data_IF_717656332270
#
_entry.id   IF_717656332270
#
_cell.length_a   1.000
_cell.length_b   1.000
_cell.length_c   1.000
_cell.angle_alpha   90.00
_cell.angle_beta   90.00
_cell.angle_gamma   90.00
#
_symmetry.space_group_name_H-M   'P 1'
#
loop_
_entity.id
_entity.type
_entity.pdbx_description
1 polymer ?
#
# COMPACT_ATOMS: atom_id res chain seq x y z
N UNK A 1 -48.31 -4.09 3.81
CA UNK A 1 -47.00 -3.19 3.10
C UNK A 1 -45.74 -3.43 3.81
N UNK A 2 -45.12 -4.68 2.88
CA UNK A 2 -44.16 -5.08 3.75
C UNK A 2 -42.84 -4.84 3.03
N UNK A 3 -41.83 -4.08 3.33
CA UNK A 3 -40.73 -3.73 2.57
C UNK A 3 -39.27 -4.36 2.99
N UNK A 4 -39.46 -5.31 2.09
CA UNK A 4 -38.52 -6.03 1.62
C UNK A 4 -36.77 -5.71 1.99
N UNK A 5 -36.12 -5.66 2.62
CA UNK A 5 -34.89 -4.97 3.15
C UNK A 5 -33.77 -6.52 2.14
N UNK A 6 -33.31 -5.49 1.26
CA UNK A 6 -32.35 -6.78 0.39
C UNK A 6 -30.84 -6.44 1.39
N UNK A 7 -30.72 -8.00 2.08
CA UNK A 7 -29.55 -7.91 2.92
C UNK A 7 -28.50 -8.20 1.11
N UNK A 8 -27.56 -7.37 1.56
CA UNK A 8 -26.10 -7.30 0.06
C UNK A 8 -25.39 -8.40 1.16
N UNK A 9 -25.51 -8.98 0.59
CA UNK A 9 -24.18 -10.25 1.21
C UNK A 9 -23.09 -9.89 0.39
N UNK A 10 -22.12 -9.55 1.16
CA UNK A 10 -20.89 -9.57 0.28
C UNK A 10 -19.78 -10.82 0.26
N UNK A 11 -19.47 -11.27 -0.44
CA UNK A 11 -18.79 -12.61 -0.35
C UNK A 11 -17.39 -12.38 -0.53
N UNK A 12 -16.47 -12.54 0.44
CA UNK A 12 -15.24 -12.35 0.31
C UNK A 12 -14.37 -13.34 -0.35
N UNK A 13 -13.52 -13.78 -1.29
CA UNK A 13 -12.37 -14.44 -1.71
C UNK A 13 -11.37 -14.51 -1.47
N UNK A 14 -10.91 -15.60 -0.93
CA UNK A 14 -9.56 -15.51 -0.18
C UNK A 14 -8.30 -16.13 -1.15
N UNK A 15 -7.63 -15.71 -1.87
CA UNK A 15 -6.55 -16.52 -2.33
C UNK A 15 -5.26 -16.29 -1.82
N UNK A 16 -4.76 -17.68 -1.98
CA UNK A 16 -3.58 -17.90 -0.93
C UNK A 16 -2.73 -18.09 -2.07
N UNK A 17 -1.24 -17.12 -1.87
CA UNK A 17 0.04 -17.27 -2.61
C UNK A 17 1.12 -17.39 -1.52
N UNK A 18 1.83 -17.97 -1.63
CA UNK A 18 3.25 -17.90 -0.49
C UNK A 18 3.68 -17.01 0.19
N UNK A 19 3.18 -15.54 -0.27
CA UNK A 19 3.45 -14.28 0.53
C UNK A 19 2.62 -13.55 1.03
N UNK A 20 1.67 -14.70 1.32
CA UNK A 20 0.18 -14.02 2.44
C UNK A 20 -1.20 -14.03 1.59
N UNK A 21 -1.75 -13.67 2.18
CA UNK A 21 -3.34 -14.57 1.75
C UNK A 21 -3.63 -12.82 1.48
N UNK A 22 -4.53 -12.78 -0.04
CA UNK A 22 -4.52 -11.91 -0.73
C UNK A 22 -6.24 -12.03 -0.51
N UNK A 23 -7.22 -10.91 -0.07
CA UNK A 23 -8.42 -10.59 0.11
C UNK A 23 -9.23 -9.95 -0.84
N UNK A 24 -10.17 -10.25 -0.91
CA UNK A 24 -11.18 -8.88 -1.83
C UNK A 24 -12.69 -9.04 -1.79
N UNK A 25 -13.24 -8.13 -1.62
CA UNK A 25 -14.59 -8.15 -1.79
C UNK A 25 -15.47 -8.30 -3.00
N UNK A 26 -15.73 -9.26 -3.23
CA UNK A 26 -16.78 -9.31 -4.24
C UNK A 26 -18.16 -8.40 -4.26
N UNK A 27 -18.14 -7.13 -4.99
CA UNK A 27 -19.37 -6.26 -5.24
C UNK A 27 -19.75 -7.08 -6.26
N UNK A 28 -20.99 -7.56 -6.68
CA UNK A 28 -22.04 -8.12 -8.06
C UNK A 28 -22.84 -6.66 -8.50
N UNK A 29 -22.06 -5.96 -9.17
CA UNK A 29 -22.67 -5.48 -10.25
C UNK A 29 -23.39 -6.01 -11.52
N UNK A 30 -24.33 -5.94 -11.49
CA UNK A 30 -25.83 -6.19 -12.37
C UNK A 30 -25.32 -5.43 -13.65
N UNK A 31 -24.12 -5.86 -14.96
CA UNK A 31 -24.53 -5.36 -16.12
C UNK A 31 -24.44 -6.40 -16.64
N UNK A 32 -25.33 -6.55 -17.91
CA UNK A 32 -25.46 -7.06 -19.32
C UNK A 32 -24.28 -8.43 -19.58
N UNK A 33 -25.36 -9.79 -19.66
CA UNK A 33 -24.98 -10.97 -20.29
C UNK A 33 -23.96 -10.26 -21.34
N UNK A 34 -22.31 -11.24 -21.46
CA UNK A 34 -22.06 -10.98 -23.08
C UNK A 34 -21.89 -12.26 -22.85
N UNK A 35 -21.87 -12.72 -23.91
CA UNK A 35 -21.64 -14.34 -24.89
C UNK A 35 -20.20 -14.63 -24.75
N UNK A 36 -20.25 -15.56 -23.61
CA UNK A 36 -18.95 -16.65 -23.66
C UNK A 36 -18.64 -17.22 -25.22
N UNK A 37 -18.25 -16.76 -25.88
CA UNK A 37 -17.00 -16.87 -26.89
C UNK A 37 -15.88 -18.01 -26.35
N UNK A 38 -15.88 -19.14 -26.21
CA UNK A 38 -14.32 -19.88 -25.92
C UNK A 38 -13.43 -19.10 -27.18
N UNK A 39 -12.96 -18.26 -26.49
CA UNK A 39 -11.57 -17.56 -26.82
C UNK A 39 -10.19 -19.09 -26.40
N UNK A 40 -10.03 -19.81 -27.22
CA UNK A 40 -8.91 -20.53 -27.06
C UNK A 40 -7.79 -19.56 -26.67
N UNK A 41 -7.38 -19.67 -25.33
CA UNK A 41 -6.32 -19.14 -24.99
C UNK A 41 -4.60 -19.47 -26.02
N UNK A 42 -3.86 -18.94 -26.13
CA UNK A 42 -2.84 -19.58 -26.77
C UNK A 42 -2.36 -20.58 -26.52
N UNK A 43 -2.36 -21.83 -27.33
CA UNK A 43 -1.75 -23.05 -27.46
C UNK A 43 -0.51 -23.05 -26.76
N UNK A 44 0.13 -22.75 -25.70
CA UNK A 44 1.25 -23.41 -25.20
C UNK A 44 1.61 -25.03 -25.71
N UNK A 45 2.78 -25.10 -26.86
CA UNK A 45 3.21 -26.41 -27.14
C UNK A 45 3.19 -27.18 -26.04
N UNK A 46 3.39 -29.03 -26.08
CA UNK A 46 3.39 -29.58 -24.93
C UNK A 46 5.14 -29.10 -24.38
N UNK A 47 6.10 -28.97 -25.24
CA UNK A 47 7.42 -28.56 -24.82
C UNK A 47 7.08 -27.44 -24.23
N UNK A 48 6.18 -26.47 -24.31
CA UNK A 48 6.36 -24.92 -23.03
C UNK A 48 6.48 -25.56 -22.08
N UNK A 49 5.23 -26.36 -22.10
CA UNK A 49 4.53 -26.60 -20.24
C UNK A 49 5.60 -27.32 -19.48
N UNK A 50 6.59 -28.09 -19.87
CA UNK A 50 7.50 -28.95 -19.69
C UNK A 50 8.70 -28.10 -19.22
N UNK A 51 9.28 -26.97 -20.00
CA UNK A 51 10.07 -25.63 -19.30
C UNK A 51 9.82 -25.26 -18.00
N UNK A 52 8.10 -24.65 -18.39
CA UNK A 52 7.87 -23.93 -16.85
C UNK A 52 7.75 -24.87 -15.50
N UNK A 53 7.66 -25.81 -15.77
CA UNK A 53 7.46 -26.76 -14.95
C UNK A 53 9.33 -27.32 -14.21
N UNK A 54 10.39 -27.24 -15.49
CA UNK A 54 11.54 -27.13 -14.53
C UNK A 54 11.62 -25.89 -13.60
N UNK A 55 11.20 -25.05 -13.93
CA UNK A 55 11.42 -23.39 -13.18
C UNK A 55 10.42 -23.53 -11.98
N UNK A 56 9.58 -24.22 -11.70
CA UNK A 56 8.62 -24.28 -10.72
C UNK A 56 10.07 -24.64 -9.73
N UNK A 57 9.95 -23.63 -7.86
CA UNK A 57 10.52 -23.85 -6.88
C UNK A 57 9.41 -25.17 -6.36
N UNK A 58 10.63 -26.28 -5.82
CA UNK A 58 9.61 -27.11 -5.20
C UNK A 58 9.24 -27.29 -3.68
N UNK A 59 9.53 -25.90 -3.45
CA UNK A 59 9.38 -25.16 -1.82
C UNK A 59 8.15 -23.80 -1.90
N UNK A 60 8.22 -22.84 -2.89
CA UNK A 60 7.39 -22.49 -2.65
C UNK A 60 6.32 -22.16 -4.29
N UNK A 61 6.35 -23.24 -5.28
CA UNK A 61 5.93 -23.68 -6.23
C UNK A 61 5.76 -22.30 -7.81
N UNK A 62 6.64 -21.37 -7.25
CA UNK A 62 6.82 -20.02 -8.08
C UNK A 62 7.62 -20.26 -8.92
N UNK A 63 7.31 -19.72 -10.08
CA UNK A 63 8.55 -19.86 -11.10
C UNK A 63 10.16 -19.37 -10.44
N UNK A 64 11.30 -20.08 -10.37
CA UNK A 64 12.23 -19.48 -10.35
C UNK A 64 12.81 -19.00 -11.11
N UNK A 65 13.81 -17.37 -10.47
CA UNK A 65 14.08 -16.66 -11.30
C UNK A 65 16.16 -16.69 -10.96
N UNK A 66 16.52 -16.31 -12.13
CA UNK A 66 17.85 -15.71 -11.07
C UNK A 66 18.22 -15.01 -9.71
N UNK A 67 18.91 -15.31 -8.91
CA UNK A 67 20.04 -16.89 -9.19
C UNK A 67 18.88 -17.87 -8.72
N UNK A 68 19.46 -18.66 -9.70
CA UNK A 68 19.20 -20.54 -9.46
C UNK A 68 20.03 -20.88 -8.66
N UNK A 69 19.25 -21.62 -7.13
CA UNK A 69 20.88 -22.60 -6.59
C UNK A 69 20.52 -23.86 -6.88
N UNK A 70 21.36 -24.80 -6.49
CA UNK A 70 21.80 -26.10 -6.68
C UNK A 70 22.48 -26.90 -6.05
N UNK A 71 21.41 -28.04 -5.71
CA UNK A 71 22.81 -28.96 -4.27
C UNK A 71 23.49 -29.45 -5.33
N UNK A 72 24.94 -30.66 -4.88
CA UNK A 72 25.61 -31.24 -5.43
C UNK A 72 24.60 -32.14 -6.23
N UNK A 73 23.45 -32.72 -6.61
CA UNK A 73 22.62 -33.84 -6.85
C UNK A 73 21.91 -33.00 -8.20
N UNK A 74 21.88 -32.24 -7.96
CA UNK A 74 20.97 -30.96 -9.36
C UNK A 74 20.65 -30.50 -9.21
N UNK A 75 19.36 -31.03 -7.56
CA UNK A 75 17.98 -30.55 -7.21
C UNK A 75 17.88 -28.77 -7.23
N UNK A 76 17.25 -28.00 -7.81
CA UNK A 76 17.05 -26.48 -7.96
C UNK A 76 16.44 -25.99 -6.60
N UNK A 77 15.97 -24.50 -6.45
CA UNK A 77 15.53 -23.88 -5.85
C UNK A 77 15.75 -22.42 -5.91
N UNK A 78 14.93 -21.47 -5.61
CA UNK A 78 14.75 -20.04 -5.66
C UNK A 78 15.73 -19.46 -4.72
N UNK A 79 16.11 -18.12 -4.58
CA UNK A 79 16.94 -17.99 -3.44
C UNK A 79 16.39 -17.14 -2.19
N UNK A 80 15.10 -16.93 -2.60
CA UNK A 80 14.40 -16.86 -1.36
C UNK A 80 13.93 -18.23 -0.26
N UNK A 81 14.09 -19.35 -1.19
CA UNK A 81 13.71 -20.73 -0.36
C UNK A 81 14.77 -21.43 0.15
N UNK A 82 16.00 -20.61 -0.46
CA UNK A 82 17.67 -21.37 0.14
C UNK A 82 17.55 -20.86 1.51
N UNK A 83 17.43 -19.71 1.71
CA UNK A 83 17.30 -19.45 2.79
C UNK A 83 16.22 -19.63 3.83
N UNK A 84 15.20 -19.90 3.49
CA UNK A 84 13.81 -20.74 4.13
C UNK A 84 14.32 -21.68 4.72
N UNK A 85 14.95 -22.41 3.54
CA UNK A 85 15.22 -24.17 4.01
C UNK A 85 16.75 -24.14 4.74
N UNK A 86 17.40 -23.55 5.56
CA UNK A 86 18.51 -23.18 5.90
C UNK A 86 19.87 -23.85 5.39
N UNK A 87 20.16 -23.48 3.78
CA UNK A 87 20.97 -24.33 3.55
C UNK A 87 20.88 -25.64 2.97
N UNK A 88 19.63 -26.04 3.42
CA UNK A 88 19.42 -27.89 3.07
C UNK A 88 18.59 -28.02 2.18
N UNK A 89 18.66 -28.46 1.02
CA UNK A 89 17.89 -28.90 -0.13
C UNK A 89 17.01 -29.62 0.48
N UNK A 90 15.42 -29.46 0.38
CA UNK A 90 14.03 -29.95 0.29
C UNK A 90 14.16 -31.73 -0.06
N UNK A 91 14.79 -32.20 -1.03
CA UNK A 91 14.79 -33.38 -2.24
C UNK A 91 15.36 -33.84 -1.29
N UNK A 92 17.00 -33.86 -1.04
CA UNK A 92 17.88 -35.05 -0.68
C UNK A 92 18.79 -34.82 0.38
N UNK A 93 18.57 -33.42 0.91
CA UNK A 93 18.78 -32.98 2.62
C UNK A 93 20.37 -32.74 2.34
N UNK A 94 21.00 -32.64 0.98
CA UNK A 94 22.56 -31.91 0.81
C UNK A 94 22.13 -30.75 1.22
N UNK A 95 23.72 -30.65 1.56
CA UNK A 95 24.05 -29.04 1.47
C UNK A 95 23.61 -28.07 0.20
N UNK A 96 23.03 -27.07 0.22
CA UNK A 96 22.86 -26.43 -1.20
C UNK A 96 23.96 -25.67 -1.71
N UNK A 97 25.00 -25.25 -0.53
CA UNK A 97 26.46 -24.33 -0.83
C UNK A 97 25.65 -23.20 -1.60
N UNK A 98 26.85 -22.60 -2.77
CA UNK A 98 26.72 -21.66 -2.97
C UNK A 98 26.59 -21.92 -4.74
N UNK A 99 26.45 -23.37 -5.14
CA UNK A 99 26.32 -23.64 -6.46
C UNK A 99 25.00 -23.01 -7.15
N UNK A 100 25.25 -22.53 -8.60
CA UNK A 100 23.86 -21.91 -9.41
C UNK A 100 23.82 -22.41 -10.41
N UNK A 101 22.54 -23.20 -10.98
CA UNK A 101 22.13 -23.64 -12.03
C UNK A 101 22.16 -22.39 -13.16
N UNK A 102 23.25 -21.98 -13.47
CA UNK A 102 23.50 -21.03 -14.86
C UNK A 102 22.65 -21.81 -16.20
N UNK A 103 22.71 -22.59 -16.28
CA UNK A 103 22.06 -23.22 -17.64
C UNK A 103 20.41 -22.60 -17.38
N UNK A 104 19.73 -23.12 -16.10
CA UNK A 104 18.03 -22.83 -16.07
C UNK A 104 18.30 -21.44 -15.92
N UNK A 105 19.07 -20.36 -15.11
CA UNK A 105 18.76 -19.00 -15.10
C UNK A 105 18.99 -18.48 -17.11
N UNK A 106 19.99 -19.20 -17.47
CA UNK A 106 19.67 -18.58 -18.89
C UNK A 106 17.79 -18.92 -19.80
N UNK A 107 17.54 -20.07 -19.64
CA UNK A 107 16.30 -20.33 -19.77
C UNK A 107 15.26 -19.38 -19.59
N UNK A 108 15.72 -19.10 -17.94
CA UNK A 108 14.24 -18.31 -17.26
C UNK A 108 14.33 -17.08 -17.64
N UNK A 109 15.57 -16.73 -18.56
CA UNK A 109 16.02 -15.23 -18.95
C UNK A 109 15.32 -15.34 -19.92
N UNK A 110 15.01 -16.28 -20.76
CA UNK A 110 14.52 -16.41 -22.40
C UNK A 110 13.35 -16.36 -22.31
N UNK A 111 12.35 -16.58 -21.46
CA UNK A 111 10.93 -17.30 -21.34
C UNK A 111 10.16 -15.79 -21.17
N UNK A 112 8.90 -15.60 -21.88
CA UNK A 112 7.89 -14.91 -21.27
C UNK A 112 7.08 -15.72 -20.61
N UNK A 113 6.68 -14.72 -19.32
CA UNK A 113 6.25 -14.87 -18.15
C UNK A 113 4.80 -14.17 -17.95
N UNK A 114 3.79 -14.69 -17.49
CA UNK A 114 2.67 -13.67 -16.83
C UNK A 114 2.89 -12.78 -15.47
N UNK A 115 2.37 -12.02 -15.38
CA UNK A 115 2.57 -11.05 -14.17
C UNK A 115 2.00 -11.98 -12.97
N UNK A 116 2.88 -11.67 -11.87
CA UNK A 116 2.16 -13.04 -10.84
C UNK A 116 1.00 -12.15 -10.46
N UNK A 117 0.37 -10.91 -10.90
CA UNK A 117 -1.06 -10.53 -10.49
C UNK A 117 -2.01 -10.62 -11.47
N UNK A 118 -1.78 -11.97 -12.53
CA UNK A 118 -2.39 -12.29 -13.28
C UNK A 118 -3.76 -12.50 -13.26
N UNK A 119 -3.69 -13.94 -11.71
CA UNK A 119 -4.98 -13.86 -11.25
C UNK A 119 -5.78 -13.00 -10.59
N UNK A 120 -5.45 -11.69 -10.27
CA UNK A 120 -5.75 -10.71 -10.05
C UNK A 120 -6.19 -9.43 -11.20
N UNK A 121 -6.28 -10.06 -12.23
CA UNK A 121 -6.63 -9.45 -13.31
C UNK A 121 -5.21 -8.75 -14.38
N UNK A 122 -4.28 -8.83 -13.63
CA UNK A 122 -3.08 -8.32 -15.26
C UNK A 122 -3.06 -8.87 -16.20
N UNK A 123 -3.29 -8.37 -17.41
CA UNK A 123 -3.09 -9.30 -18.58
C UNK A 123 -1.72 -9.38 -19.27
N UNK A 124 -0.97 -8.28 -18.72
CA UNK A 124 0.70 -8.30 -19.21
C UNK A 124 1.39 -9.92 -18.84
N UNK A 125 2.37 -9.81 -19.74
CA UNK A 125 3.30 -10.71 -20.11
C UNK A 125 4.53 -10.11 -20.48
N UNK A 126 5.73 -10.32 -19.42
CA UNK A 126 7.20 -9.97 -19.93
C UNK A 126 7.90 -11.29 -20.41
N UNK A 127 9.17 -10.68 -20.22
CA UNK A 127 10.64 -10.88 -20.17
C UNK A 127 10.82 -10.98 -18.67
N UNK A 128 11.36 -12.08 -18.14
CA UNK A 128 12.02 -12.28 -16.87
C UNK A 128 12.70 -10.12 -16.21
N UNK A 129 13.67 -9.67 -16.76
CA UNK A 129 14.06 -8.51 -15.99
C UNK A 129 12.78 -7.21 -15.96
N UNK A 130 12.08 -7.27 -17.25
CA UNK A 130 10.96 -6.40 -17.34
C UNK A 130 9.93 -6.58 -16.82
N UNK A 131 9.62 -7.83 -16.17
CA UNK A 131 8.16 -8.46 -15.48
C UNK A 131 8.81 -8.31 -13.82
N UNK A 132 10.00 -8.09 -13.38
CA UNK A 132 10.46 -7.64 -12.13
C UNK A 132 10.07 -6.43 -12.16
N UNK A 133 10.78 -5.64 -13.18
CA UNK A 133 10.44 -3.63 -12.74
C UNK A 133 8.53 -3.88 -13.01
N UNK A 134 7.58 -3.92 -13.69
CA UNK A 134 6.52 -4.17 -13.82
C UNK A 134 5.81 -4.58 -12.69
N UNK A 135 5.91 -5.40 -11.93
CA UNK A 135 5.54 -6.41 -10.66
C UNK A 135 5.32 -5.53 -9.94
N UNK A 136 6.77 -4.06 -9.77
CA UNK A 136 6.81 -3.48 -8.67
C UNK A 136 6.09 -2.36 -8.50
N UNK A 137 5.23 -1.92 -9.88
CA UNK A 137 4.85 -0.73 -10.36
C UNK A 137 3.08 -1.66 -10.77
N UNK A 138 2.80 -2.59 -10.60
CA UNK A 138 1.64 -3.09 -11.02
C UNK A 138 -0.01 -2.73 -10.36
N UNK A 139 -0.53 -2.10 -11.11
CA UNK A 139 -1.73 -1.72 -11.19
C UNK A 139 -2.86 -2.60 -10.26
N UNK A 140 -2.43 -4.08 -10.66
CA UNK A 140 -3.34 -5.41 -9.89
C UNK A 140 -2.55 -5.66 -8.58
N UNK A 141 -1.50 -4.93 -8.21
CA UNK A 141 -1.22 -5.21 -7.34
C UNK A 141 -1.75 -4.86 -5.58
N UNK A 142 -1.90 -5.94 -5.28
CA UNK A 142 -2.55 -5.51 -3.47
C UNK A 142 -1.80 -4.20 -2.83
N UNK A 143 -2.99 -3.84 -2.16
CA UNK A 143 -2.48 -2.81 -1.09
C UNK A 143 -1.96 -3.38 0.61
N UNK A 144 -0.82 -2.95 1.11
CA UNK A 144 -0.53 -3.16 2.15
C UNK A 144 -1.78 -2.77 2.88
N UNK A 145 -2.16 -3.28 4.14
CA UNK A 145 -2.43 -2.33 5.87
C UNK A 145 -1.75 -1.26 6.01
N UNK A 146 -2.28 0.04 5.86
CA UNK A 146 -1.95 1.17 6.57
C UNK A 146 -1.70 1.40 7.60
N UNK A 147 -1.99 0.60 8.43
CA UNK A 147 -1.89 0.77 9.90
C UNK A 147 -0.61 1.18 10.42
N UNK A 148 -0.50 1.97 11.17
CA UNK A 148 0.76 2.49 11.74
C UNK A 148 1.46 2.16 13.16
N UNK A 149 0.02 1.62 13.74
CA UNK A 149 0.83 1.26 15.66
C UNK A 149 2.11 -0.22 15.44
N UNK A 150 1.36 -0.69 14.92
CA UNK A 150 2.23 -2.21 14.97
C UNK A 150 2.21 -2.60 13.05
N UNK A 151 3.45 -3.55 13.08
CA UNK A 151 3.41 -4.22 11.74
C UNK A 151 2.45 -5.11 11.31
N UNK A 152 1.58 -4.53 10.38
CA UNK A 152 0.68 -5.65 9.99
C UNK A 152 1.17 -6.05 8.64
N UNK A 153 1.00 -7.27 8.62
CA UNK A 153 1.13 -8.06 7.46
C UNK A 153 0.09 -8.10 6.51
N UNK A 154 -1.28 -7.50 6.41
CA UNK A 154 -1.98 -7.93 5.97
C UNK A 154 -2.07 -6.91 4.67
N UNK A 155 -2.42 -7.84 3.97
CA UNK A 155 -2.42 -7.21 1.97
C UNK A 155 -3.97 -7.63 1.51
N UNK A 156 -4.57 -6.47 0.69
CA UNK A 156 -5.58 -7.20 0.30
C UNK A 156 -6.49 -5.68 -0.54
N UNK A 157 -7.55 -5.45 -1.15
CA UNK A 157 -8.16 -4.67 -1.62
C UNK A 157 -8.66 -3.02 -0.93
N UNK A 158 -9.16 -2.22 -1.49
CA UNK A 158 -9.09 -1.08 -0.51
C UNK A 158 -10.67 -1.78 0.46
N UNK A 159 -11.44 -2.06 -0.43
CA UNK A 159 -12.63 -2.23 0.54
C UNK A 159 -12.66 -3.50 1.24
N UNK A 160 -11.42 -4.43 1.67
CA UNK A 160 -11.06 -5.59 2.57
C UNK A 160 -10.67 -4.88 3.67
N UNK A 161 -9.41 -3.76 3.27
CA UNK A 161 -8.39 -2.95 4.03
C UNK A 161 -9.36 -2.28 5.20
N UNK A 162 -10.23 -1.55 4.33
CA UNK A 162 -11.41 -1.12 5.22
C UNK A 162 -11.67 -1.87 6.56
N UNK A 163 -12.38 -2.84 6.15
CA UNK A 163 -13.06 -3.58 7.02
C UNK A 163 -11.53 -4.06 7.99
N UNK A 164 -11.17 -4.33 7.42
CA UNK A 164 -9.66 -5.22 8.43
C UNK A 164 -9.32 -4.12 9.01
N UNK A 165 -9.10 -2.59 9.24
CA UNK A 165 -8.70 -1.63 10.10
C UNK A 165 -10.02 -1.18 11.06
N UNK A 166 -11.02 -1.15 10.59
CA UNK A 166 -12.62 -0.88 11.59
C UNK A 166 -12.67 -2.64 12.16
N UNK A 167 -12.24 -3.64 11.84
CA UNK A 167 -12.61 -5.05 12.48
C UNK A 167 -11.58 -5.67 13.53
N UNK A 168 -10.62 -5.33 13.12
CA UNK A 168 -9.19 -6.04 13.61
C UNK A 168 -8.32 -4.58 14.18
N UNK A 169 -8.35 -3.66 13.84
CA UNK A 169 -7.33 -2.33 14.57
C UNK A 169 -8.04 -1.51 15.27
N UNK A 170 -9.51 -1.41 15.13
CA UNK A 170 -10.47 -0.39 16.23
C UNK A 170 -10.25 1.06 15.12
N UNK A 171 -10.01 0.92 13.88
CA UNK A 171 -9.75 2.19 13.96
C UNK A 171 -10.94 3.03 13.72
N UNK A 172 -10.96 4.38 13.78
CA UNK A 172 -12.86 5.17 14.21
C UNK A 172 -12.99 5.60 12.51
N UNK A 173 -13.99 5.44 12.06
CA UNK A 173 -14.34 5.21 10.52
C UNK A 173 -15.29 6.70 10.52
N UNK A 174 -15.17 7.60 9.31
CA UNK A 174 -16.09 8.86 9.84
C UNK A 174 -16.04 9.18 8.37
N UNK A 175 -17.77 9.86 8.18
CA UNK A 175 -17.94 9.85 6.59
C UNK A 175 -17.68 11.47 6.40
N UNK A 176 -17.89 12.20 5.82
CA UNK A 176 -17.72 13.28 5.49
C UNK A 176 -16.27 13.97 5.63
N UNK A 177 -16.39 15.09 4.63
CA UNK A 177 -15.04 15.80 3.75
C UNK A 177 -13.82 16.57 5.27
N UNK A 178 -15.14 17.17 6.32
CA UNK A 178 -14.09 18.24 7.18
C UNK A 178 -14.39 16.93 8.60
N UNK A 179 -13.18 17.52 9.44
CA UNK A 179 -13.43 17.02 10.52
C UNK A 179 -12.14 17.61 11.64
N UNK A 180 -12.12 16.98 12.87
CA UNK A 180 -12.14 17.99 13.79
C UNK A 180 -11.43 16.93 14.89
N UNK A 181 -10.04 16.31 14.80
CA UNK A 181 -9.60 15.58 15.94
C UNK A 181 -8.77 16.18 17.27
N UNK A 182 -8.72 15.71 18.10
CA UNK A 182 -8.48 16.25 19.39
C UNK A 182 -7.38 15.72 19.88
N UNK A 183 -5.85 15.62 19.89
CA UNK A 183 -4.69 14.80 20.94
C UNK A 183 -4.52 15.25 22.05
N UNK A 184 -4.41 14.55 22.66
CA UNK A 184 -4.59 14.60 24.48
C UNK A 184 -3.07 13.94 24.59
N UNK A 185 -1.92 14.49 25.71
CA UNK A 185 -1.00 13.80 26.44
C UNK A 185 -0.63 14.20 27.55
N UNK A 186 -1.03 13.47 28.53
CA UNK A 186 -0.06 14.22 30.08
C UNK A 186 1.04 13.82 29.49
N UNK A 187 2.14 15.18 30.66
CA UNK A 187 3.40 15.40 30.74
C UNK A 187 3.51 15.20 28.92
N UNK A 188 3.57 16.54 28.64
CA UNK A 188 3.97 16.92 27.07
C UNK A 188 5.70 16.84 27.22
N UNK A 189 6.44 17.01 28.37
CA UNK A 189 7.67 17.03 28.42
C UNK A 189 8.91 15.81 27.73
N UNK A 190 8.08 14.49 28.00
CA UNK A 190 8.30 13.38 27.66
C UNK A 190 8.39 13.28 26.37
N UNK A 191 9.18 12.85 25.90
CA UNK A 191 9.53 13.03 23.94
C UNK A 191 8.78 11.81 23.94
N UNK A 192 8.10 11.14 22.76
CA UNK A 192 7.65 9.99 22.64
C UNK A 192 8.08 9.69 21.27
N UNK A 193 8.73 8.69 20.78
CA UNK A 193 8.45 8.60 19.32
C UNK A 193 7.25 7.44 19.29
N UNK A 194 5.95 8.18 19.26
CA UNK A 194 5.48 7.20 18.65
C UNK A 194 4.28 7.85 17.07
N UNK A 195 4.01 6.51 16.55
CA UNK A 195 2.73 7.00 15.79
C UNK A 195 1.10 6.21 16.18
N UNK A 196 -0.03 7.09 15.20
CA UNK A 196 -0.96 6.74 15.64
C UNK A 196 -1.68 6.56 14.00
N UNK A 197 -2.35 6.26 13.91
CA UNK A 197 -3.47 5.78 12.91
C UNK A 197 -4.80 6.46 13.57
N UNK A 198 -5.09 7.74 13.11
CA UNK A 198 -6.52 8.21 13.79
C UNK A 198 -7.79 7.76 13.61
N UNK A 199 -7.91 7.75 11.97
CA UNK A 199 -9.38 8.01 11.66
C UNK A 199 -9.06 7.36 9.93
N UNK A 200 -9.92 6.96 9.81
CA UNK A 200 -10.13 6.85 7.92
C UNK A 200 -11.74 7.84 7.72
N UNK A 201 -11.48 8.41 6.42
CA UNK A 201 -12.37 9.12 6.52
C UNK A 201 -13.09 8.62 5.23
N UNK A 202 -14.34 8.43 4.73
CA UNK A 202 -15.03 8.10 3.59
C UNK A 202 -15.99 9.73 2.96
N UNK A 203 -15.01 9.98 1.78
CA UNK A 203 -15.74 11.25 1.11
C UNK A 203 -15.27 11.16 -0.21
N UNK A 204 -16.29 11.62 -1.25
CA UNK A 204 -16.14 11.62 -2.49
C UNK A 204 -16.22 9.98 -3.34
N UNK A 205 -16.88 8.78 -2.42
CA UNK A 205 -16.44 7.54 -2.72
C UNK A 205 -15.64 7.02 -2.85
N UNK A 206 -14.02 8.17 -2.17
CA UNK A 206 -13.17 7.26 -1.61
C UNK A 206 -12.62 7.19 0.04
N UNK A 207 -11.74 6.78 0.37
CA UNK A 207 -11.22 6.38 1.43
C UNK A 207 -9.77 7.09 1.70
N UNK A 208 -9.52 7.35 3.47
CA UNK A 208 -8.21 8.72 3.57
C UNK A 208 -8.59 8.36 5.02
N UNK A 209 -6.47 8.23 4.99
CA UNK A 209 -6.33 7.89 6.47
C UNK A 209 -5.53 8.62 7.40
N UNK A 210 -6.33 9.64 8.10
CA UNK A 210 -5.54 10.19 9.18
C UNK A 210 -4.07 9.67 10.02
N UNK A 211 -3.09 10.26 10.02
CA UNK A 211 -1.68 9.76 10.75
C UNK A 211 -1.91 10.98 11.53
N UNK A 212 -0.95 10.86 12.65
CA UNK A 212 -0.49 11.68 13.93
C UNK A 212 0.89 11.14 14.27
N UNK A 213 1.52 11.90 14.22
CA UNK A 213 3.25 11.33 14.42
C UNK A 213 3.63 12.14 15.59
N UNK A 214 4.60 11.85 16.51
CA UNK A 214 5.43 12.10 17.45
C UNK A 214 7.02 11.51 16.91
N UNK A 215 7.66 12.19 16.45
CA UNK A 215 9.50 12.36 17.00
C UNK A 215 10.26 13.11 16.97
N UNK A 216 11.93 12.52 16.81
CA UNK A 216 12.76 13.35 16.77
C UNK A 216 12.78 14.30 15.47
N UNK A 217 12.95 15.78 14.85
CA UNK A 217 13.16 16.10 14.13
C UNK A 217 14.79 17.29 14.47
N UNK A 218 15.40 16.64 13.89
CA UNK A 218 17.01 16.84 14.25
C UNK A 218 17.14 17.10 15.91
N UNK A 219 17.61 18.26 16.67
CA UNK A 219 16.92 18.37 18.22
C UNK A 219 16.42 18.37 18.40
N UNK A 220 14.96 19.06 17.73
CA UNK A 220 13.72 18.89 18.59
C UNK A 220 12.75 18.26 18.53
N UNK A 221 11.70 18.22 19.26
CA UNK A 221 10.55 16.87 19.23
C UNK A 221 9.62 17.35 18.65
N UNK A 222 8.94 16.90 17.66
CA UNK A 222 7.96 17.62 16.74
C UNK A 222 6.68 16.61 16.89
N UNK A 223 5.56 16.96 16.18
CA UNK A 223 4.23 16.67 16.12
C UNK A 223 4.22 16.75 14.45
N UNK A 224 4.05 15.57 13.99
CA UNK A 224 2.99 15.91 12.65
C UNK A 224 1.80 15.34 12.34
N UNK A 225 1.02 15.83 11.89
CA UNK A 225 -0.42 15.35 10.96
C UNK A 225 0.07 15.61 9.83
N UNK A 226 -0.36 14.01 8.86
CA UNK A 226 -0.80 13.40 7.20
C UNK A 226 -1.85 13.25 7.28
N UNK A 227 -2.27 13.44 5.54
CA UNK A 227 -3.56 12.24 5.43
C UNK A 227 -2.82 11.71 4.10
N UNK A 228 -3.17 10.22 4.25
CA UNK A 228 -2.94 9.38 2.78
C UNK A 228 -4.26 8.98 2.37
N UNK A 229 -4.54 8.76 0.98
CA UNK A 229 -5.18 8.55 0.06
C UNK A 229 -5.07 6.65 0.25
N UNK A 230 -5.95 6.06 0.62
CA UNK A 230 -6.33 4.48 -0.06
C UNK A 230 -6.66 4.35 -1.01
N UNK A 231 -5.70 4.34 -1.97
CA UNK A 231 -5.57 3.95 -3.57
C UNK A 231 -4.26 4.35 -4.25
N UNK A 232 -4.44 4.63 -5.32
CA UNK A 232 -2.92 4.95 -6.57
C UNK A 232 -2.55 6.12 -5.83
N UNK A 233 -1.37 6.65 -6.33
CA UNK A 233 -1.02 7.75 -6.35
C UNK A 233 -1.45 8.74 -7.38
N UNK A 234 -1.56 8.64 -8.54
CA UNK A 234 -2.60 9.12 -10.02
C UNK A 234 -3.94 9.40 -9.39
N UNK A 235 -4.42 8.67 -8.83
CA UNK A 235 -5.92 8.74 -8.07
C UNK A 235 -5.49 10.04 -6.93
N UNK A 236 -4.65 9.89 -6.43
CA UNK A 236 -4.18 10.67 -4.97
C UNK A 236 -3.91 12.63 -5.39
N UNK A 237 -3.85 12.51 -6.54
CA UNK A 237 -3.59 13.54 -6.99
C UNK A 237 -4.57 14.44 -7.50
N UNK A 238 -5.96 13.88 -7.60
CA UNK A 238 -7.21 14.51 -7.77
C UNK A 238 -8.01 14.73 -6.52
N UNK A 239 -7.42 14.64 -5.77
CA UNK A 239 -7.88 15.44 -4.24
C UNK A 239 -6.55 16.03 -3.85
N UNK A 240 -7.06 17.30 -2.85
CA UNK A 240 -6.32 18.04 -1.85
C UNK A 240 -6.54 18.23 -0.60
N UNK A 241 -5.99 18.85 0.57
CA UNK A 241 -6.52 18.66 1.91
C UNK A 241 -5.70 19.85 2.53
N UNK A 242 -6.58 20.16 3.74
CA UNK A 242 -5.92 20.96 4.68
C UNK A 242 -5.54 20.37 5.92
N UNK A 243 -5.00 20.77 6.81
CA UNK A 243 -5.04 20.75 8.24
C UNK A 243 -4.78 21.94 8.95
N UNK A 244 -5.39 22.07 10.31
CA UNK A 244 -5.12 23.89 10.60
C UNK A 244 -4.73 23.18 11.83
N UNK A 245 -3.85 23.70 12.79
CA UNK A 245 -3.77 23.95 14.21
C UNK A 245 -3.56 25.00 14.71
N UNK A 246 -4.35 25.46 15.86
CA UNK A 246 -4.50 26.68 16.39
C UNK A 246 -4.95 26.85 17.61
N UNK A 247 -4.77 28.24 18.02
CA UNK A 247 -5.16 28.50 19.50
C UNK A 247 -4.30 29.86 20.35
N UNK A 248 -5.18 30.36 20.77
CA UNK A 248 -4.64 31.78 21.44
C UNK A 248 -5.00 32.86 20.11
N UNK A 249 -5.37 33.11 19.33
CA UNK A 249 -5.87 33.49 17.93
C UNK A 249 -4.91 33.50 16.57
N UNK A 250 -4.08 32.43 16.89
CA UNK A 250 -3.12 32.39 16.24
C UNK A 250 -3.12 30.93 15.59
N UNK A 251 -2.63 30.56 14.41
CA UNK A 251 -3.21 29.17 13.60
C UNK A 251 -1.58 28.68 12.25
N UNK A 252 -1.63 27.37 12.69
CA UNK A 252 -0.24 26.77 11.32
C UNK A 252 -1.49 26.03 11.04
N UNK A 253 -1.11 26.33 9.50
CA UNK A 253 -1.94 25.56 7.97
C UNK A 253 -1.20 24.71 7.23
N UNK A 254 -1.41 23.90 7.01
CA UNK A 254 -0.88 22.79 6.08
C UNK A 254 -1.53 22.81 5.31
N UNK A 255 -1.24 22.56 3.45
CA UNK A 255 -2.57 22.48 2.61
C UNK A 255 -1.26 21.48 1.14
N UNK A 256 -1.30 20.60 0.66
CA UNK A 256 -1.47 19.31 -0.53
C UNK A 256 -1.92 18.54 -0.50
N UNK A 257 -1.44 17.40 -1.05
CA UNK A 257 -1.97 16.29 -1.87
C UNK A 257 -1.82 15.22 -1.22
N UNK A 258 -2.70 14.46 -0.88
CA UNK A 258 -2.63 13.31 -0.20
C UNK A 258 -1.61 12.03 -0.76
N UNK A 259 -0.64 11.76 0.06
CA UNK A 259 0.25 10.52 -0.32
C UNK A 259 -0.62 9.03 -0.81
N UNK A 260 -0.34 8.34 -1.54
CA UNK A 260 -1.11 7.34 -1.61
C UNK A 260 -0.33 6.27 -0.44
N UNK A 261 -0.95 5.47 -0.15
CA UNK A 261 -0.92 3.89 1.11
C UNK A 261 0.32 2.76 0.67
N UNK A 262 0.18 3.32 -0.71
CA UNK A 262 1.53 2.19 -1.57
C UNK A 262 3.43 2.90 -1.16
N UNK A 263 3.49 4.39 -0.56
CA UNK A 263 4.03 4.59 0.49
C UNK A 263 3.58 4.45 1.96
N UNK A 264 5.31 3.84 2.93
CA UNK A 264 4.70 3.71 4.19
C UNK A 264 4.50 4.93 4.83
N UNK A 265 3.94 4.98 5.84
CA UNK A 265 4.17 6.20 6.87
C UNK A 265 5.31 6.81 7.50
N UNK A 266 6.27 5.85 7.02
CA UNK A 266 7.51 6.16 7.43
C UNK A 266 8.07 7.00 6.44
N UNK A 267 7.91 6.69 5.16
CA UNK A 267 8.27 7.95 4.47
C UNK A 267 7.59 8.89 4.04
N UNK A 268 6.16 9.25 4.04
CA UNK A 268 5.69 10.33 4.18
C UNK A 268 6.44 11.15 5.15
N UNK A 269 6.54 10.88 6.71
CA UNK A 269 7.11 11.28 7.54
C UNK A 269 8.47 12.18 7.48
N UNK A 270 9.16 10.70 7.11
CA UNK A 270 10.90 11.06 6.66
C UNK A 270 11.08 12.42 5.50
N UNK A 271 9.98 12.34 4.28
CA UNK A 271 10.10 13.73 3.55
C UNK A 271 8.90 15.00 4.33
N UNK A 272 8.93 14.70 5.19
CA UNK A 272 8.23 15.99 5.74
C UNK A 272 6.66 16.42 5.34
N UNK A 273 6.01 15.33 4.38
CA UNK A 273 5.16 16.39 4.05
C UNK A 273 3.75 16.16 5.03
N UNK A 274 3.38 16.89 5.28
CA UNK A 274 2.37 17.34 6.46
C UNK A 274 2.46 18.55 7.50
N UNK A 275 1.45 18.10 8.43
CA UNK A 275 1.91 19.50 8.84
C UNK A 275 2.53 19.67 10.33
N UNK A 276 3.90 20.08 10.43
CA UNK A 276 4.48 19.81 11.49
C UNK A 276 4.64 20.78 12.28
N UNK A 277 4.39 20.70 13.47
CA UNK A 277 4.38 21.35 14.90
C UNK A 277 5.52 21.09 15.72
N UNK A 278 6.62 21.96 16.05
CA UNK A 278 7.18 22.05 16.80
C UNK A 278 6.73 22.13 18.11
N UNK A 279 7.37 21.38 19.25
CA UNK A 279 6.61 21.20 20.61
C UNK A 279 6.30 22.13 21.71
N UNK A 280 7.08 23.29 21.62
CA UNK A 280 6.91 24.53 21.69
C UNK A 280 5.88 24.97 21.19
N UNK A 281 5.58 25.52 19.99
CA UNK A 281 4.10 25.56 19.11
C UNK A 281 3.30 24.96 19.55
N UNK A 282 3.16 23.51 19.26
CA UNK A 282 2.26 22.70 20.46
C UNK A 282 1.95 23.20 21.67
N UNK A 283 3.12 23.55 22.57
CA UNK A 283 2.87 23.81 23.96
C UNK A 283 1.52 24.86 23.89
N UNK A 284 2.55 26.02 23.27
CA UNK A 284 1.24 27.10 22.91
C UNK A 284 0.39 27.47 22.59
N UNK A 285 -0.18 26.53 21.50
CA UNK A 285 -1.71 26.05 21.23
C UNK A 285 -2.39 25.57 22.23
N UNK A 286 -2.01 24.83 22.79
CA UNK A 286 -2.36 23.97 24.16
C UNK A 286 -2.88 24.25 25.24
N UNK A 287 -2.70 26.08 25.56
CA UNK A 287 -3.01 26.76 26.32
C UNK A 287 -2.24 27.27 27.58
N UNK A 288 -0.92 26.76 27.71
CA UNK A 288 0.38 26.89 27.93
C UNK A 288 0.16 26.18 29.51
N UNK A 289 -0.40 25.79 30.06
CA UNK A 289 -0.34 25.18 31.77
C UNK A 289 0.73 24.39 31.38
N UNK A 290 1.50 23.97 30.57
CA UNK A 290 2.16 22.11 30.40
C UNK A 290 1.58 21.13 31.39
N UNK A 291 0.85 21.50 31.98
CA UNK A 291 0.36 20.11 32.07
C UNK A 291 -0.15 18.69 31.43
N UNK A 292 -1.09 19.22 30.55
CA UNK A 292 -1.27 18.49 29.21
C UNK A 292 -1.00 19.42 27.72
N UNK A 293 -0.77 18.33 27.11
CA UNK A 293 -0.93 18.37 25.77
C UNK A 293 -2.06 18.25 25.00
N UNK A 294 -2.99 19.56 24.75
CA UNK A 294 -4.15 19.23 24.21
C UNK A 294 -3.75 20.25 22.61
N UNK A 295 -3.80 19.16 21.38
CA UNK A 295 -4.31 19.86 20.09
C UNK A 295 -5.21 19.55 19.62
N UNK A 296 -6.02 20.48 18.95
CA UNK A 296 -6.73 20.28 17.83
C UNK A 296 -6.36 20.34 16.50
N UNK A 297 -6.19 19.26 15.54
CA UNK A 297 -6.20 19.43 14.43
C UNK A 297 -7.24 19.40 13.66
N UNK A 298 -7.79 20.45 13.32
CA UNK A 298 -8.94 20.10 11.79
C UNK A 298 -8.37 20.50 11.03
N UNK A 299 -9.04 19.67 9.84
CA UNK A 299 -8.87 19.61 8.52
C UNK A 299 -10.39 19.41 7.27
N UNK A 300 -9.72 19.94 6.55
CA UNK A 300 -10.78 19.82 4.99
C UNK A 300 -10.01 18.68 3.70
N UNK A 301 -10.92 18.03 3.35
CA UNK A 301 -10.70 17.24 1.91
C UNK A 301 -11.84 17.88 1.04
N UNK A 302 -11.02 18.16 -0.43
CA UNK A 302 -11.51 18.25 -1.51
C UNK A 302 -11.23 17.74 -2.74
N UNK A 303 -12.07 17.83 -3.52
CA UNK A 303 -11.78 16.91 -5.14
C UNK A 303 -11.12 18.11 -5.60
N UNK A 304 -10.12 18.08 -6.25
CA UNK A 304 -9.33 19.07 -7.37
C UNK A 304 -10.59 19.08 -8.75
N UNK A 305 -10.56 20.35 -9.01
CA UNK A 305 -11.49 20.60 -10.07
C UNK A 305 -10.75 20.52 -11.14
N UNK A 306 -10.25 19.56 -12.20
CA UNK A 306 -9.38 19.84 -13.73
C UNK A 306 -10.05 21.04 -14.39
N UNK A 307 -9.46 21.83 -14.48
CA UNK A 307 -10.21 23.37 -15.56
C UNK A 307 -9.25 22.67 -16.82
N UNK A 308 -10.26 22.15 -17.44
CA UNK A 308 -9.08 21.59 -19.05
C UNK A 308 -8.29 23.00 -20.00
N UNK A 309 -8.63 24.13 -18.64
CA UNK A 309 -7.71 25.30 -19.78
C UNK A 309 -6.64 26.18 -18.99
N UNK A 310 -5.82 25.36 -18.63
CA UNK A 310 -4.57 25.91 -18.22
C UNK A 310 -3.39 25.97 -19.33
N UNK A 311 -3.56 26.36 -20.51
CA UNK A 311 -2.45 26.47 -21.58
C UNK A 311 -1.89 27.62 -20.85
N UNK A 312 -0.67 27.58 -21.22
CA UNK A 312 1.50 27.75 -20.56
C UNK A 312 0.64 29.29 -21.03
N UNK A 313 0.64 30.44 -20.56
CA UNK A 313 1.10 31.88 -20.81
C UNK A 313 2.88 31.65 -19.84
N UNK A 314 3.49 31.56 -21.04
CA UNK A 314 5.21 31.73 -20.73
C UNK A 314 5.07 33.66 -20.73
N UNK A 315 5.13 34.28 -20.50
CA UNK A 315 5.66 35.80 -20.34
C UNK A 315 7.22 35.48 -21.36
N UNK A 316 7.04 36.01 -22.81
CA UNK A 316 7.93 36.45 -23.29
C UNK A 316 8.86 37.79 -22.48
N UNK A 317 10.20 37.13 -22.49
CA UNK A 317 10.86 38.12 -21.70
C UNK A 317 11.54 38.71 -22.86
N UNK A 318 11.30 39.28 -23.84
CA UNK A 318 11.99 40.35 -24.77
C UNK A 318 12.72 41.46 -24.47
N UNK A 319 13.93 42.01 -24.18
CA UNK A 319 14.75 42.97 -24.35
C UNK A 319 15.22 42.94 -23.71
#
# INVERSE_FOLDING_TARGET
METESMDCESSTRSITNDNGTYHFSSTKNHAAAAVVTNTVGPTTTAAATSVYELLECPVCTFSMYPPIHQCHNGHTLCSTCKVRVHNRCPTCRQELGDIRCLALEKVAESLELPCKYYNLGCPEIFPYYSKLKHESLCNFRPYSCPYAGSECGVVGDIPFLVSHLRDDHKVDMHAGSTFNHRYVKSNPREVENATWMLTVFQCFGQYFCLHFEAFQLGMGPVYMAFLRFMGDEEEARSYSYSLEVGGSGRKLTWEGTPRSIRDSHRKVRDSNDGLIIQRNMALFFSGGDRKELKLRVTGKIWKEQHSPDSGLCIPNLSS
#
